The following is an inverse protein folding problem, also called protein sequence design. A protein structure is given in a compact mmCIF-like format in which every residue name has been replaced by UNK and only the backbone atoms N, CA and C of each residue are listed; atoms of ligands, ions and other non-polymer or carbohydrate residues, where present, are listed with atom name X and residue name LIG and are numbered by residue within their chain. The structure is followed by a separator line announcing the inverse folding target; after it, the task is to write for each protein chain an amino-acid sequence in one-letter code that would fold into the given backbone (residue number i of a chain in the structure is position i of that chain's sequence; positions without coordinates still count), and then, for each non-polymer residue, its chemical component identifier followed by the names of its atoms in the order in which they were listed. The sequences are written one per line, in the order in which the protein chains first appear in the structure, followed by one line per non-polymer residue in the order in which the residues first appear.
data_IF_195580492320
#
_entry.id   IF_195580492320
#
_cell.length_a   1.000
_cell.length_b   1.000
_cell.length_c   1.000
_cell.angle_alpha   90.00
_cell.angle_beta   90.00
_cell.angle_gamma   90.00
#
_symmetry.space_group_name_H-M   'P 1'
#
loop_
_entity.id
_entity.type
_entity.pdbx_description
1 polymer ?
#
# COMPACT_ATOMS: atom_id res chain seq x y z
N UNK A 1 -5.91 6.17 5.67
CA UNK A 1 -7.00 5.03 5.83
C UNK A 1 -7.92 4.67 6.93
N UNK A 2 -7.69 5.81 7.94
CA UNK A 2 -8.49 5.01 9.27
C UNK A 2 -10.22 5.39 9.42
N UNK A 3 -10.32 6.06 8.81
CA UNK A 3 -11.75 6.49 8.94
C UNK A 3 -13.06 5.37 8.21
N UNK A 4 -12.07 4.43 6.88
CA UNK A 4 -12.59 3.88 5.95
C UNK A 4 -12.61 2.77 6.57
N UNK A 5 -11.44 2.12 7.50
CA UNK A 5 -11.95 0.95 8.22
C UNK A 5 -12.71 0.78 9.34
N UNK A 6 -12.58 2.21 10.11
CA UNK A 6 -13.61 1.99 10.99
C UNK A 6 -15.04 2.01 10.83
N UNK A 7 -15.64 2.91 9.45
CA UNK A 7 -16.85 2.69 8.89
C UNK A 7 -17.35 1.25 8.42
N UNK A 8 -15.95 0.47 7.77
CA UNK A 8 -16.06 -1.08 7.74
C UNK A 8 -16.49 -2.12 8.79
N UNK A 9 -15.60 -1.83 9.55
CA UNK A 9 -15.98 -2.27 10.66
C UNK A 9 -17.33 -1.93 11.77
N UNK A 10 -17.63 -0.81 11.54
CA UNK A 10 -19.48 -0.58 11.91
C UNK A 10 -20.17 -0.95 11.00
N UNK A 11 -19.68 -1.75 9.75
CA UNK A 11 -20.93 -2.32 9.37
C UNK A 11 -21.14 -1.29 8.13
N UNK A 12 -20.44 -0.39 7.92
CA UNK A 12 -20.89 1.02 6.74
C UNK A 12 -20.79 0.14 5.20
N UNK A 13 -20.63 -0.54 4.96
CA UNK A 13 -20.24 -1.21 3.84
C UNK A 13 -18.85 -1.87 3.26
N UNK A 14 -18.62 -1.66 2.22
CA UNK A 14 -17.25 -2.73 1.54
C UNK A 14 -16.26 -1.51 1.58
N UNK A 15 -15.44 -1.73 1.67
CA UNK A 15 -14.18 -0.95 1.55
C UNK A 15 -12.81 -1.40 0.99
N UNK A 16 -11.78 -0.66 0.33
CA UNK A 16 -10.84 -0.87 -0.24
C UNK A 16 -9.42 0.28 -0.21
N UNK A 17 -8.42 -0.56 -0.31
CA UNK A 17 -7.12 -0.57 -0.33
C UNK A 17 -5.91 -1.42 -0.03
N UNK A 18 -4.73 -0.70 0.86
CA UNK A 18 -3.36 -1.27 0.88
C UNK A 18 -3.82 -2.62 2.21
N UNK A 19 -3.37 -3.64 1.31
CA UNK A 19 -3.74 -4.98 2.41
C UNK A 19 -3.06 -5.13 3.33
N UNK A 20 -1.72 -4.29 4.15
CA UNK A 20 -1.32 -4.20 5.32
C UNK A 20 -2.04 -3.15 5.86
N UNK A 21 -2.73 -2.47 5.54
CA UNK A 21 -3.78 -1.49 6.53
C UNK A 21 -5.10 -2.16 7.02
N UNK A 22 -5.68 -3.26 6.11
CA UNK A 22 -6.55 -3.85 6.67
C UNK A 22 -6.06 -5.39 7.58
N UNK A 23 -5.16 -6.06 7.02
CA UNK A 23 -4.85 -6.97 7.48
C UNK A 23 -4.50 -7.53 9.53
N UNK A 24 -4.32 -6.31 10.39
CA UNK A 24 -4.38 -6.56 11.11
C UNK A 24 -6.15 -7.22 11.73
N UNK A 25 -7.25 -6.45 10.88
CA UNK A 25 -8.49 -6.20 11.05
C UNK A 25 -8.99 -7.45 10.79
N UNK A 26 -8.55 -7.86 9.49
CA UNK A 26 -8.73 -9.48 8.87
C UNK A 26 -8.26 -10.70 9.84
N UNK A 27 -6.88 -10.47 10.64
CA UNK A 27 -6.21 -11.70 10.96
C UNK A 27 -6.90 -11.56 12.72
N UNK A 28 -8.12 -10.67 12.84
CA UNK A 28 -8.72 -10.57 13.95
C UNK A 28 -10.26 -10.74 14.01
N UNK A 29 -10.89 -11.23 12.47
CA UNK A 29 -11.72 -11.69 12.45
C UNK A 29 -13.34 -10.54 12.02
N UNK A 30 -12.49 -9.14 12.27
CA UNK A 30 -13.30 -8.18 12.19
C UNK A 30 -13.97 -7.61 11.05
N UNK A 31 -12.72 -7.86 9.92
CA UNK A 31 -13.11 -7.92 8.39
C UNK A 31 -12.67 -9.31 7.80
N UNK A 32 -13.30 -9.05 6.47
CA UNK A 32 -13.34 -10.37 5.73
C UNK A 32 -12.85 -9.84 4.28
N UNK A 33 -12.34 -10.29 3.36
CA UNK A 33 -11.91 -10.32 2.27
C UNK A 33 -13.37 -10.63 1.28
N UNK A 34 -12.87 -9.75 0.03
CA UNK A 34 -14.28 -9.96 -1.09
C UNK A 34 -13.18 -9.64 -2.36
N UNK A 35 -13.95 -10.91 -3.74
CA UNK A 35 -13.60 -10.39 -4.91
C UNK A 35 -12.00 -10.28 -4.94
N UNK A 36 -11.14 -11.40 -4.68
CA UNK A 36 -9.75 -11.82 -4.61
C UNK A 36 -9.59 -11.90 -5.81
N UNK A 37 -10.05 -12.92 -7.02
CA UNK A 37 -10.20 -12.93 -8.02
C UNK A 37 -10.36 -12.21 -8.98
N UNK A 38 -10.35 -10.62 -8.13
CA UNK A 38 -10.61 -9.36 -9.47
C UNK A 38 -9.95 -8.03 -9.05
N UNK A 39 -8.83 -8.84 -7.95
CA UNK A 39 -8.15 -7.55 -7.18
C UNK A 39 -6.55 -7.97 -8.52
N UNK A 40 -6.36 -6.26 -8.92
CA UNK A 40 -4.96 -6.62 -9.59
C UNK A 40 -4.06 -6.72 -8.96
N UNK A 41 -2.75 -7.04 -9.60
CA UNK A 41 -1.87 -6.91 -8.77
C UNK A 41 -1.40 -5.21 -8.66
N UNK A 42 -1.48 -5.37 -7.55
CA UNK A 42 -0.37 -3.57 -7.55
C UNK A 42 1.05 -3.36 -7.87
N UNK A 43 1.13 -2.86 -9.22
CA UNK A 43 2.83 -2.27 -9.42
C UNK A 43 3.40 -1.96 -8.88
N UNK A 44 3.43 -2.01 -7.28
CA UNK A 44 4.42 -1.45 -6.14
C UNK A 44 4.65 -0.10 -6.19
N UNK A 45 5.59 0.48 -5.36
CA UNK A 45 5.68 2.52 -5.79
C UNK A 45 6.71 2.89 -6.73
N UNK A 46 6.55 3.76 -7.44
CA UNK A 46 7.66 3.85 -8.77
C UNK A 46 8.62 5.40 -7.43
N UNK A 47 9.80 5.41 -7.71
CA UNK A 47 10.67 6.44 -7.30
C UNK A 47 10.82 7.27 -8.40
N UNK A 48 10.18 8.64 -8.44
CA UNK A 48 10.31 9.53 -9.47
C UNK A 48 11.53 10.34 -9.01
N UNK A 49 12.59 10.36 -9.70
CA UNK A 49 13.86 11.56 -9.80
C UNK A 49 14.62 11.82 -10.61
N UNK A 50 15.21 12.92 -11.50
CA UNK A 50 15.52 13.30 -12.25
C UNK A 50 16.50 12.69 -12.87
N UNK A 51 16.78 12.19 -13.80
CA UNK A 51 18.00 10.95 -14.44
C UNK A 51 19.27 12.01 -14.85
N UNK A 52 19.90 12.66 -13.97
CA UNK A 52 20.95 13.31 -14.58
C UNK A 52 22.40 12.82 -14.22
N UNK A 53 23.04 13.08 -15.33
CA UNK A 53 25.01 12.34 -15.17
C UNK A 53 25.74 12.93 -13.29
N UNK A 54 25.10 13.86 -12.61
CA UNK A 54 25.24 13.96 -11.28
C UNK A 54 24.07 13.83 -10.63
N UNK A 55 24.35 12.84 -10.03
CA UNK A 55 23.00 12.25 -8.86
C UNK A 55 23.73 12.82 -7.96
N UNK A 56 23.14 13.69 -6.88
CA UNK A 56 23.91 13.84 -5.66
C UNK A 56 24.16 12.68 -4.66
N UNK A 57 25.31 12.40 -4.15
CA UNK A 57 25.62 10.98 -3.81
C UNK A 57 24.66 10.47 -2.68
N UNK A 58 23.67 11.11 -1.81
CA UNK A 58 22.94 11.17 -0.98
C UNK A 58 21.37 10.85 -1.58
N UNK A 59 21.23 11.33 -2.60
CA UNK A 59 19.88 10.91 -3.26
C UNK A 59 20.58 9.43 -3.66
N UNK A 60 21.50 9.24 -4.38
CA UNK A 60 22.19 7.88 -4.67
C UNK A 60 22.22 6.85 -4.16
N UNK A 61 22.47 7.25 -2.65
CA UNK A 61 22.58 6.23 -1.75
C UNK A 61 21.12 5.90 -1.15
N UNK A 62 20.44 6.61 -1.13
CA UNK A 62 18.81 6.62 -1.10
C UNK A 62 18.23 5.29 -2.44
N UNK A 63 18.25 6.12 -3.90
CA UNK A 63 17.74 5.49 -4.36
C UNK A 63 18.43 3.74 -4.37
N UNK A 64 19.70 3.54 -4.42
CA UNK A 64 20.47 2.12 -4.20
C UNK A 64 19.97 1.06 -3.14
N UNK A 65 19.40 1.67 -1.90
CA UNK A 65 18.97 1.67 -0.66
C UNK A 65 17.35 0.76 -0.87
N UNK A 66 16.30 1.82 -2.11
CA UNK A 66 14.89 1.31 -1.92
C UNK A 66 14.57 0.45 -3.34
N UNK A 67 15.44 0.51 -4.04
CA UNK A 67 16.00 -0.24 -5.49
C UNK A 67 15.72 -1.68 -4.83
N UNK A 68 14.84 -2.20 -4.76
CA UNK A 68 14.69 -3.92 -4.96
C UNK A 68 15.42 -4.54 -6.16
#
# INVERSE_FOLDING_TARGET
MGVMIRTACAGGGISFGMEETFQPYIARGELVTLLDAWLPAFAGFYLYFPSRKNLAPKLRALIDHVRL
#
